data_IF_034041417295
#
_entry.id   IF_034041417295
#
_cell.length_a   1.000
_cell.length_b   1.000
_cell.length_c   1.000
_cell.angle_alpha   90.00
_cell.angle_beta   90.00
_cell.angle_gamma   90.00
#
_symmetry.space_group_name_H-M   'P 1'
#
loop_
_entity.id
_entity.type
_entity.pdbx_description
1 polymer ?
#
# COMPACT_ATOMS: atom_id res chain seq x y z
N UNK A 1 3.96 11.96 11.47
CA UNK A 1 3.78 10.95 10.90
C UNK A 1 2.93 11.69 9.65
N UNK A 2 3.08 11.86 8.33
CA UNK A 2 1.83 12.34 7.65
C UNK A 2 0.78 11.83 7.64
N UNK A 3 -0.05 12.05 7.52
CA UNK A 3 -2.03 11.78 7.30
C UNK A 3 -2.22 10.50 6.43
N UNK A 4 -3.24 9.90 6.46
CA UNK A 4 -3.43 9.23 4.95
C UNK A 4 -3.96 9.84 3.73
N UNK A 5 -4.19 11.35 4.44
CA UNK A 5 -4.73 12.18 2.89
C UNK A 5 -3.44 12.15 2.11
N UNK A 6 -2.24 12.84 2.71
CA UNK A 6 -0.92 12.89 2.32
C UNK A 6 -0.29 11.68 1.68
N UNK A 7 -0.17 10.42 2.44
CA UNK A 7 0.03 9.30 1.46
C UNK A 7 -0.84 8.50 0.66
N UNK A 8 -2.07 8.82 0.66
CA UNK A 8 -3.41 8.62 -0.45
C UNK A 8 -3.01 9.41 -1.86
N UNK A 9 -2.12 10.47 -1.59
CA UNK A 9 -1.45 11.26 -2.61
C UNK A 9 -1.16 10.61 -3.29
N UNK A 10 0.37 10.61 -2.70
CA UNK A 10 1.73 9.52 -3.02
C UNK A 10 1.37 8.05 -3.82
N UNK A 11 0.69 7.67 -3.36
CA UNK A 11 -0.21 6.48 -3.90
C UNK A 11 -1.03 6.70 -5.29
N UNK A 12 -1.71 7.36 -5.31
CA UNK A 12 -2.47 7.66 -6.16
C UNK A 12 -1.50 8.51 -7.36
N UNK A 13 -0.38 9.00 -6.84
CA UNK A 13 0.60 9.34 -8.38
C UNK A 13 1.75 9.04 -8.59
N UNK A 14 1.31 7.73 -8.17
CA UNK A 14 2.69 6.50 -8.59
C UNK A 14 1.75 5.06 -8.90
N UNK A 15 0.47 5.45 -9.56
CA UNK A 15 0.29 4.23 -9.33
C UNK A 15 0.22 4.13 -11.38
N UNK A 16 0.26 2.55 -11.39
CA UNK A 16 0.54 2.35 -13.17
C UNK A 16 1.50 2.24 -12.86
N UNK A 17 3.08 2.29 -12.00
CA UNK A 17 4.11 1.81 -11.53
C UNK A 17 4.33 0.39 -10.98
N UNK A 18 5.64 -0.23 -11.34
CA UNK A 18 5.95 -1.79 -10.77
C UNK A 18 6.17 -1.24 -9.10
N UNK A 19 5.63 -2.08 -8.74
CA UNK A 19 6.20 -2.27 -7.37
C UNK A 19 6.43 -3.68 -7.10
N UNK A 20 7.15 -4.13 -5.68
CA UNK A 20 7.87 -5.28 -5.57
C UNK A 20 6.97 -5.91 -3.89
N UNK A 21 6.65 -7.54 -4.16
CA UNK A 21 5.91 -7.76 -3.04
C UNK A 21 7.30 -8.29 -2.15
N UNK A 22 7.28 -8.41 -0.53
CA UNK A 22 8.46 -9.02 0.10
C UNK A 22 8.70 -10.11 -0.41
N UNK A 23 8.32 -11.16 -1.10
CA UNK A 23 8.72 -12.31 -1.66
C UNK A 23 9.92 -12.31 -3.21
N UNK A 24 9.68 -10.89 -3.88
CA UNK A 24 9.64 -10.59 -4.88
C UNK A 24 9.26 -10.75 -6.52
N UNK A 25 8.14 -10.54 -5.83
CA UNK A 25 6.66 -10.66 -7.25
C UNK A 25 6.51 -9.31 -7.51
N UNK A 26 6.09 -9.14 -8.80
CA UNK A 26 6.44 -7.57 -9.11
C UNK A 26 4.95 -7.50 -9.57
N UNK A 27 4.35 -6.25 -9.10
CA UNK A 27 3.05 -5.91 -9.27
C UNK A 27 2.69 -4.54 -9.56
N UNK A 28 1.69 -4.10 -10.64
CA UNK A 28 1.52 -2.56 -10.57
C UNK A 28 -0.25 -2.27 -9.59
N UNK A 29 -0.64 -1.18 -9.89
CA UNK A 29 -1.84 -1.08 -9.53
C UNK A 29 -2.69 0.55 -10.06
N UNK A 30 -4.09 0.24 -10.28
CA UNK A 30 -4.57 1.52 -10.38
C UNK A 30 -5.39 2.02 -9.19
N UNK A 31 -6.07 3.27 -9.33
CA UNK A 31 -6.52 3.70 -8.11
C UNK A 31 -8.14 4.42 -8.45
N UNK A 32 -9.20 4.03 -7.94
CA UNK A 32 -10.42 3.99 -8.62
C UNK A 32 -11.24 3.63 -7.51
N UNK A 33 -12.19 4.78 -7.40
CA UNK A 33 -13.38 5.23 -6.69
C UNK A 33 -12.68 4.72 -4.62
N UNK A 34 -11.69 5.11 -4.50
CA UNK A 34 -11.36 5.01 -3.47
C UNK A 34 -10.72 4.10 -2.64
N UNK A 35 -10.34 2.85 -3.88
CA UNK A 35 -9.86 1.81 -3.32
C UNK A 35 -8.31 1.71 -4.41
N UNK A 36 -7.73 0.72 -3.86
CA UNK A 36 -6.33 0.40 -4.62
C UNK A 36 -6.65 -1.39 -5.63
N UNK A 37 -6.67 -1.11 -6.48
CA UNK A 37 -6.49 -2.37 -7.41
C UNK A 37 -5.47 -2.61 -8.01
N UNK A 38 -5.09 -4.36 -7.41
CA UNK A 38 -3.41 -4.45 -8.09
C UNK A 38 -3.90 -5.33 -9.08
N UNK A 39 -3.24 -5.34 -10.27
CA UNK A 39 -3.34 -6.04 -11.11
C UNK A 39 -3.02 -7.81 -10.74
N UNK A 40 -3.08 -8.06 -9.86
CA UNK A 40 -2.63 -9.59 -9.72
C UNK A 40 -3.81 -10.28 -9.24
N UNK A 41 -4.58 -9.56 -9.00
CA UNK A 41 -5.85 -10.00 -7.76
C UNK A 41 -7.07 -9.13 -8.34
N UNK A 42 -8.07 -9.84 -7.73
CA UNK A 42 -9.23 -9.22 -7.88
C UNK A 42 -9.68 -8.53 -6.76
N UNK A 43 -8.67 -8.41 -5.87
CA UNK A 43 -9.50 -7.71 -4.75
C UNK A 43 -8.86 -6.31 -4.47
N UNK A 44 -10.12 -5.54 -4.24
CA UNK A 44 -9.93 -3.76 -4.10
C UNK A 44 -9.69 -3.28 -2.74
N UNK A 45 -8.69 -2.61 -2.66
CA UNK A 45 -8.03 -2.68 -0.86
C UNK A 45 -8.52 -1.10 -0.45
N UNK A 46 -9.38 -0.71 0.47
CA UNK A 46 -9.60 0.81 0.64
C UNK A 46 -8.58 1.57 1.02
N UNK A 47 -8.84 2.41 0.56
CA UNK A 47 -8.37 3.82 2.09
C UNK A 47 -8.23 3.43 3.15
N UNK A 48 -9.75 3.40 3.77
CA UNK A 48 -9.39 2.96 4.93
C UNK A 48 -8.36 1.87 5.71
N UNK A 49 -7.92 1.31 4.88
CA UNK A 49 -6.92 -0.23 5.33
C UNK A 49 -5.85 0.16 5.45
N UNK A 50 -5.40 1.07 4.17
CA UNK A 50 -3.96 1.78 4.28
C UNK A 50 -3.86 2.69 5.41
N UNK A 51 -4.67 3.84 5.81
CA UNK A 51 -5.24 4.23 6.93
C UNK A 51 -4.34 3.50 8.15
N UNK A 52 -5.65 2.50 8.30
CA UNK A 52 -5.15 1.31 9.60
C UNK A 52 -3.61 0.95 9.53
N UNK A 53 -3.51 0.41 8.57
CA UNK A 53 -1.69 -0.38 8.28
C UNK A 53 -0.95 0.82 9.06
N UNK A 54 -1.48 1.92 8.56
CA UNK A 54 -0.37 3.47 9.11
C UNK A 54 -0.07 3.31 10.87
N UNK A 55 -0.33 2.84 11.75
CA UNK A 55 -0.60 2.25 12.16
C UNK A 55 0.29 1.77 13.27
N UNK A 56 0.72 1.02 12.07
CA UNK A 56 2.21 -0.52 12.59
C UNK A 56 3.27 0.24 11.21
N UNK A 57 3.70 1.18 11.02
CA UNK A 57 4.92 1.53 10.26
C UNK A 57 5.56 2.09 11.01
N UNK A 58 7.07 1.91 10.76
CA UNK A 58 7.66 1.23 9.53
C UNK A 58 7.12 -0.58 10.04
N UNK A 59 6.92 -1.25 9.17
CA UNK A 59 6.49 -2.94 8.50
C UNK A 59 7.51 -3.29 8.47
N UNK A 60 7.75 -4.55 9.52
CA UNK A 60 9.01 -5.55 8.90
C UNK A 60 8.21 -6.87 8.03
N UNK A 61 6.74 -7.12 8.79
CA UNK A 61 6.28 -8.22 8.45
C UNK A 61 4.48 -7.60 8.11
N UNK A 62 4.34 -8.78 7.44
CA UNK A 62 2.75 -8.33 7.01
C UNK A 62 1.21 -9.12 8.29
N UNK A 63 2.15 -9.51 9.27
CA UNK A 63 0.66 -10.33 10.03
C UNK A 63 -0.01 -8.76 10.78
N UNK A 64 1.07 -7.94 11.40
CA UNK A 64 -0.10 -6.67 11.72
C UNK A 64 -1.21 -6.19 10.85
N UNK A 65 -1.08 -7.08 9.76
CA UNK A 65 -2.45 -6.45 8.27
C UNK A 65 -2.73 -7.83 8.09
N UNK A 66 -2.73 -8.68 9.02
CA UNK A 66 -4.03 -10.12 8.89
C UNK A 66 -5.33 -9.65 8.46
N UNK A 67 -5.89 -8.98 9.22
CA UNK A 67 -7.54 -8.54 8.94
C UNK A 67 -7.43 -7.45 8.05
N UNK A 68 -6.85 -6.97 7.26
CA UNK A 68 -6.66 -6.14 6.18
C UNK A 68 -6.89 -6.97 5.19
N UNK A 69 -7.58 -6.62 3.71
CA UNK A 69 -7.48 -6.67 2.42
C UNK A 69 -5.99 -6.81 1.92
N UNK A 70 -5.84 -7.79 1.21
CA UNK A 70 -4.13 -7.51 0.59
C UNK A 70 -3.02 -7.25 1.62
N UNK A 71 -2.80 -8.20 2.05
CA UNK A 71 -1.76 -7.47 3.43
C UNK A 71 -0.52 -7.58 2.62
N UNK A 72 0.15 -8.36 1.93
CA UNK A 72 1.47 -8.11 0.81
C UNK A 72 1.82 -6.71 0.09
N UNK A 73 0.40 -6.47 -0.74
CA UNK A 73 0.11 -5.40 -1.27
C UNK A 73 0.56 -4.11 -0.80
N UNK A 74 -0.31 -4.16 0.57
CA UNK A 74 -0.35 -2.97 1.56
C UNK A 74 1.25 -2.77 2.29
N UNK A 75 1.83 -3.40 2.56
CA UNK A 75 3.23 -3.68 2.75
C UNK A 75 4.25 -3.01 1.56
N UNK A 76 4.16 -3.80 0.70
CA UNK A 76 4.69 -3.30 -0.67
C UNK A 76 4.67 -2.07 -1.11
N UNK A 77 2.85 -1.62 -0.85
CA UNK A 77 3.21 0.06 -1.25
C UNK A 77 3.85 0.66 0.08
N UNK A 78 3.32 0.47 1.28
CA UNK A 78 3.65 1.54 2.52
C UNK A 78 5.10 1.33 2.34
N UNK A 79 5.99 0.24 2.55
CA UNK A 79 7.24 0.39 2.44
C UNK A 79 8.50 0.60 1.43
N UNK A 80 7.52 0.69 0.09
CA UNK A 80 8.37 1.28 -1.03
C UNK A 80 8.90 2.88 -0.85
N UNK A 81 9.96 3.16 -1.29
CA UNK A 81 10.71 4.67 -1.00
C UNK A 81 9.53 5.57 -1.75
N UNK A 82 9.03 5.39 -3.14
CA UNK A 82 8.10 6.38 -3.51
C UNK A 82 7.00 6.73 -2.44
N UNK A 83 6.90 5.80 -1.72
CA UNK A 83 5.78 6.51 -0.95
C UNK A 83 5.64 6.84 0.63
N UNK A 84 6.63 5.89 1.09
CA UNK A 84 7.18 6.28 2.32
C UNK A 84 7.99 7.62 2.92
N UNK A 85 8.99 7.77 1.30
CA UNK A 85 9.88 9.25 1.72
C UNK A 85 10.01 9.63 3.07
N UNK A 86 10.78 8.63 3.04
CA UNK A 86 11.75 8.61 4.52
C UNK A 86 10.40 9.58 6.10
N UNK A 87 9.53 9.15 5.88
CA UNK A 87 8.55 9.56 6.61
C UNK A 87 7.93 8.45 7.60
N UNK A 88 8.24 7.34 7.87
CA UNK A 88 8.43 6.00 8.64
C UNK A 88 9.45 5.35 7.99
#
# INVERSE_FOLDING_TARGET
>A
MPSIETVWIRITAHAGETFHQIKGGEFSYLVAGGHVVPDRTNQQIPKSHFEQALAYVPLTRTVPLQNLRGPSYIFAILMDNRIRQSDW
#
